data_IF_809521288982
#
_entry.id   IF_809521288982
#
_cell.length_a   1.000
_cell.length_b   1.000
_cell.length_c   1.000
_cell.angle_alpha   90.00
_cell.angle_beta   90.00
_cell.angle_gamma   90.00
#
_symmetry.space_group_name_H-M   'P 1'
#
loop_
_entity.id
_entity.type
_entity.pdbx_description
1 polymer ?
#
# COMPACT_ATOMS: atom_id res chain seq x y z
N UNK A 1 9.59 67.71 16.68
CA UNK A 1 10.34 66.86 17.06
C UNK A 1 9.15 65.62 17.80
N UNK A 2 8.88 64.32 17.99
CA UNK A 2 8.22 63.12 17.91
C UNK A 2 8.75 63.15 20.04
N UNK A 3 7.71 62.92 20.75
CA UNK A 3 8.22 62.91 22.26
C UNK A 3 6.76 61.78 22.89
N UNK A 4 6.94 60.85 23.43
CA UNK A 4 6.15 59.92 23.68
C UNK A 4 5.73 60.27 24.84
N UNK A 5 4.14 59.65 25.80
CA UNK A 5 2.83 59.24 26.36
C UNK A 5 3.41 60.23 27.83
N UNK A 6 2.05 60.10 28.66
CA UNK A 6 2.26 59.03 29.96
C UNK A 6 0.91 58.69 30.64
N UNK A 7 0.96 57.77 30.78
CA UNK A 7 0.17 56.72 31.70
C UNK A 7 -0.35 57.56 32.99
N UNK A 8 -1.27 57.37 33.42
CA UNK A 8 -1.63 56.27 34.24
C UNK A 8 -3.22 56.14 34.89
N UNK A 9 -3.29 54.74 35.03
CA UNK A 9 -4.26 54.35 35.93
C UNK A 9 -5.72 53.73 36.53
N UNK A 10 -6.07 52.74 36.61
CA UNK A 10 -6.86 52.31 37.60
C UNK A 10 -8.49 51.95 37.27
N UNK A 11 -8.42 50.74 37.73
CA UNK A 11 -10.35 50.57 38.33
C UNK A 11 -11.28 49.19 37.33
N UNK A 12 -11.13 48.28 37.32
CA UNK A 12 -12.34 47.40 36.61
C UNK A 12 -13.90 48.26 37.26
N UNK A 13 -14.72 47.14 37.00
CA UNK A 13 -15.07 45.85 36.86
C UNK A 13 -16.12 45.28 35.57
N UNK A 14 -15.84 43.82 34.94
CA UNK A 14 -17.48 43.38 34.43
C UNK A 14 -18.09 44.04 33.27
N UNK A 15 -17.77 42.97 32.03
CA UNK A 15 -19.01 42.44 31.11
C UNK A 15 -18.30 41.44 30.68
N UNK A 16 -19.62 40.63 31.10
CA UNK A 16 -19.40 39.03 30.32
C UNK A 16 -20.58 39.44 29.43
N UNK A 17 -20.14 38.72 27.79
CA UNK A 17 -21.19 38.14 26.95
C UNK A 17 -20.68 36.75 26.99
N UNK A 18 -22.29 36.19 26.67
CA UNK A 18 -21.91 34.92 26.25
C UNK A 18 -22.18 34.19 25.14
N UNK A 19 -21.33 33.97 24.73
CA UNK A 19 -21.08 32.63 23.48
C UNK A 19 -22.20 31.95 23.67
N UNK A 20 -22.93 32.18 22.44
CA UNK A 20 -23.91 31.05 22.35
C UNK A 20 -23.28 29.74 21.20
N UNK A 21 -23.67 28.24 21.09
CA UNK A 21 -23.48 27.40 20.60
C UNK A 21 -23.45 27.15 19.16
N UNK A 22 -23.03 27.92 18.26
CA UNK A 22 -23.30 27.23 16.53
C UNK A 22 -22.81 25.80 16.24
N UNK A 23 -23.92 25.10 15.77
CA UNK A 23 -23.96 23.79 15.40
C UNK A 23 -23.45 24.33 13.75
N UNK A 24 -21.69 23.92 13.14
CA UNK A 24 -21.68 24.06 12.02
C UNK A 24 -20.22 24.34 11.90
N UNK A 25 -19.24 22.98 11.11
CA UNK A 25 -17.76 23.59 10.92
C UNK A 25 -16.82 22.72 11.95
N UNK A 26 -17.27 21.68 12.32
CA UNK A 26 -16.40 20.76 13.37
C UNK A 26 -15.67 19.59 12.67
N UNK A 27 -15.60 19.28 11.34
CA UNK A 27 -14.55 18.71 10.30
C UNK A 27 -13.67 19.44 9.54
N UNK A 28 -13.71 20.81 9.31
CA UNK A 28 -12.76 21.60 8.91
C UNK A 28 -11.85 22.06 10.12
N UNK A 29 -11.94 22.22 11.50
CA UNK A 29 -10.71 22.01 12.40
C UNK A 29 -9.61 21.02 12.13
N UNK A 30 -10.13 19.72 12.10
CA UNK A 30 -8.88 19.04 11.65
C UNK A 30 -8.04 19.08 10.54
N UNK A 31 -8.75 19.77 9.64
CA UNK A 31 -8.17 20.42 8.21
C UNK A 31 -7.37 21.95 8.53
N UNK A 32 -7.91 22.23 9.39
CA UNK A 32 -7.16 23.45 9.75
C UNK A 32 -6.11 23.53 10.64
N UNK A 33 -6.00 22.47 11.58
CA UNK A 33 -4.53 22.16 11.80
C UNK A 33 -3.36 21.25 11.05
N UNK A 34 -3.85 20.92 9.62
CA UNK A 34 -2.92 20.40 8.90
C UNK A 34 -2.46 21.88 8.39
N UNK A 35 -2.75 22.53 8.24
CA UNK A 35 -2.24 24.16 7.86
C UNK A 35 -1.58 25.16 8.65
N UNK A 36 -2.15 24.95 9.90
CA UNK A 36 -1.17 25.35 11.11
C UNK A 36 -0.13 24.53 11.51
N UNK A 37 0.92 25.23 10.80
CA UNK A 37 2.80 24.69 11.37
C UNK A 37 3.34 26.01 11.86
N UNK A 38 3.59 25.33 13.46
CA UNK A 38 4.76 26.35 13.98
C UNK A 38 4.64 25.73 15.12
N UNK A 39 5.71 24.55 15.17
CA UNK A 39 7.00 24.41 16.05
C UNK A 39 8.17 23.58 15.64
N UNK A 40 9.22 24.12 14.90
CA UNK A 40 10.62 23.36 14.09
C UNK A 40 11.60 23.49 15.76
N UNK A 41 11.95 22.32 15.42
CA UNK A 41 12.86 22.14 16.00
C UNK A 41 14.25 21.85 15.54
N UNK A 42 14.95 22.79 15.52
CA UNK A 42 16.09 22.64 14.55
C UNK A 42 16.78 21.54 14.71
N UNK A 43 17.49 21.19 13.77
CA UNK A 43 18.94 20.10 13.86
C UNK A 43 19.79 20.48 14.90
N UNK A 44 19.98 19.80 15.67
CA UNK A 44 21.70 20.06 16.13
C UNK A 44 22.86 21.09 15.52
N UNK A 45 22.96 22.13 16.06
CA UNK A 45 24.23 22.47 15.26
C UNK A 45 25.46 21.86 14.72
N UNK A 46 25.93 21.65 13.71
CA UNK A 46 27.06 20.56 13.14
C UNK A 46 26.40 19.17 12.60
N UNK A 47 24.85 18.80 12.36
CA UNK A 47 24.52 17.85 12.03
C UNK A 47 25.21 17.84 10.14
N UNK A 48 25.39 16.95 9.70
CA UNK A 48 26.26 16.39 8.37
C UNK A 48 24.97 15.96 7.94
N UNK A 49 24.91 16.27 6.24
CA UNK A 49 23.81 15.66 5.78
C UNK A 49 24.06 13.96 5.97
N UNK A 50 25.27 13.63 6.12
CA UNK A 50 25.35 11.80 6.73
C UNK A 50 24.83 11.47 8.10
N UNK A 51 24.94 12.80 8.70
CA UNK A 51 24.30 12.07 10.12
C UNK A 51 22.56 12.32 10.24
N UNK A 52 22.20 13.26 9.25
CA UNK A 52 20.69 13.14 9.03
C UNK A 52 20.06 11.58 8.53
N UNK A 53 20.83 11.37 7.05
CA UNK A 53 20.72 10.28 6.60
C UNK A 53 20.87 9.14 7.77
N UNK A 54 21.84 8.89 8.40
CA UNK A 54 21.88 7.82 9.48
C UNK A 54 21.08 7.93 10.41
N UNK A 55 20.60 8.93 11.34
CA UNK A 55 19.68 9.14 11.58
C UNK A 55 18.11 8.80 11.06
N UNK A 56 17.83 8.75 10.10
CA UNK A 56 16.63 8.47 9.05
C UNK A 56 16.41 7.06 9.52
N UNK A 57 17.67 6.13 9.08
CA UNK A 57 17.74 4.77 9.28
C UNK A 57 17.87 4.56 10.19
N UNK A 58 18.06 5.08 11.45
CA UNK A 58 18.73 4.56 12.72
C UNK A 58 17.35 3.85 13.39
N UNK A 59 16.29 3.54 13.15
CA UNK A 59 14.60 3.61 13.81
C UNK A 59 14.58 4.53 15.13
N UNK A 60 15.82 4.80 15.50
CA UNK A 60 15.82 5.21 16.89
C UNK A 60 14.87 6.72 16.94
N UNK A 61 13.88 6.10 17.79
CA UNK A 61 12.53 7.42 17.85
C UNK A 61 12.01 8.40 17.47
N UNK A 62 11.03 7.64 16.53
CA UNK A 62 10.14 8.49 16.09
C UNK A 62 9.08 9.41 16.40
N UNK A 63 8.95 8.55 17.94
CA UNK A 63 8.25 9.48 19.08
C UNK A 63 9.33 10.34 19.50
N UNK A 64 8.47 11.95 19.21
CA UNK A 64 8.91 13.00 19.80
C UNK A 64 8.55 13.43 21.27
N UNK A 65 7.64 12.22 21.91
CA UNK A 65 7.60 12.60 23.37
C UNK A 65 8.60 10.91 24.22
N UNK A 66 8.36 10.08 23.72
CA UNK A 66 9.56 9.68 24.27
C UNK A 66 11.02 10.02 24.45
N UNK A 67 11.54 10.76 22.87
CA UNK A 67 12.68 11.63 23.29
C UNK A 67 12.48 12.47 24.32
N UNK A 68 11.33 13.12 24.39
CA UNK A 68 10.70 14.40 25.45
C UNK A 68 11.39 13.67 26.47
N UNK A 69 10.48 12.64 26.89
CA UNK A 69 10.17 12.13 28.19
C UNK A 69 12.07 11.68 29.18
N UNK A 70 12.93 10.96 28.02
CA UNK A 70 14.19 10.72 28.29
C UNK A 70 15.26 11.81 28.35
N UNK A 71 14.86 13.09 28.08
CA UNK A 71 15.37 14.52 28.53
C UNK A 71 15.38 15.19 29.38
N UNK A 72 14.01 15.17 29.90
CA UNK A 72 13.57 15.71 31.32
C UNK A 72 13.75 14.80 32.13
N UNK A 73 14.41 13.76 32.08
CA UNK A 73 14.63 12.71 32.90
C UNK A 73 16.35 13.28 33.70
N UNK A 74 17.19 13.49 32.69
CA UNK A 74 18.79 13.68 32.68
C UNK A 74 19.21 15.28 32.83
N UNK A 75 17.91 16.13 32.98
CA UNK A 75 17.74 17.51 33.32
C UNK A 75 17.61 17.87 34.52
N UNK A 76 16.46 16.94 35.52
CA UNK A 76 15.93 16.87 37.13
C UNK A 76 17.39 17.04 37.91
N UNK A 77 17.36 18.05 38.93
CA UNK A 77 18.66 18.32 39.79
C UNK A 77 17.98 17.06 40.89
N UNK A 78 19.09 16.11 41.60
CA UNK A 78 18.78 15.49 42.27
C UNK A 78 17.48 15.49 43.50
N UNK A 79 17.04 14.85 44.09
CA UNK A 79 15.98 15.25 45.67
C UNK A 79 17.20 15.41 46.50
N UNK A 80 17.10 15.98 47.34
CA UNK A 80 17.59 15.72 48.73
C UNK A 80 17.14 14.36 49.02
N UNK A 81 18.11 13.71 50.14
CA UNK A 81 18.01 11.88 50.75
C UNK A 81 17.02 12.64 51.76
N UNK A 82 16.15 12.93 51.96
CA UNK A 82 15.07 13.34 52.88
C UNK A 82 13.24 12.52 52.31
N UNK A 83 13.28 12.67 51.22
CA UNK A 83 12.49 11.98 50.03
C UNK A 83 12.18 10.82 49.69
N UNK A 84 13.67 9.98 50.38
CA UNK A 84 13.43 8.58 49.63
C UNK A 84 12.52 7.29 50.25
N UNK A 85 11.90 7.65 51.41
CA UNK A 85 10.88 6.51 51.77
C UNK A 85 9.22 6.31 51.48
N UNK A 86 8.91 7.89 50.89
CA UNK A 86 7.45 7.97 51.03
C UNK A 86 7.13 7.43 48.53
N UNK A 87 8.10 7.74 48.51
CA UNK A 87 7.78 7.33 46.77
C UNK A 87 8.43 5.73 46.45
N UNK A 88 8.97 5.03 47.35
CA UNK A 88 8.89 3.54 46.65
C UNK A 88 7.72 2.66 47.39
N UNK A 89 6.65 2.95 47.76
CA UNK A 89 5.48 2.21 48.19
C UNK A 89 4.64 2.22 47.11
N UNK A 90 4.06 3.58 46.37
CA UNK A 90 3.62 3.75 45.06
C UNK A 90 4.08 3.09 43.67
N UNK A 91 5.44 3.14 43.44
CA UNK A 91 5.94 2.88 42.81
C UNK A 91 5.80 1.07 42.00
N UNK A 92 5.20 0.67 42.92
CA UNK A 92 5.15 -0.83 43.18
C UNK A 92 3.62 -1.56 42.58
N UNK A 93 2.68 -0.49 42.64
CA UNK A 93 1.45 -0.72 42.52
C UNK A 93 1.01 -0.09 41.11
N UNK A 94 1.73 1.19 40.23
CA UNK A 94 1.45 1.56 38.85
C UNK A 94 2.14 0.43 38.26
N UNK A 95 2.07 -0.77 37.28
CA UNK A 95 2.61 -1.62 36.75
C UNK A 95 2.65 -0.92 35.21
N UNK A 96 3.48 -0.11 35.48
CA UNK A 96 3.89 0.95 34.12
C UNK A 96 5.20 1.42 34.48
N UNK A 97 6.58 0.92 33.84
CA UNK A 97 7.44 1.27 32.59
C UNK A 97 8.02 0.15 32.29
N UNK A 98 7.70 -0.49 31.21
CA UNK A 98 7.59 -1.59 30.14
C UNK A 98 7.36 -1.15 28.99
N UNK A 99 7.74 0.37 28.43
CA UNK A 99 7.23 0.21 26.79
C UNK A 99 8.22 -0.14 26.37
N UNK A 100 8.28 -1.15 25.73
CA UNK A 100 9.24 -2.12 24.53
C UNK A 100 10.03 -1.08 23.75
N UNK A 101 11.21 -0.91 24.56
CA UNK A 101 12.28 -0.21 23.41
C UNK A 101 13.09 -1.74 22.57
N UNK A 102 11.90 -2.05 22.00
CA UNK A 102 12.01 -3.54 20.76
C UNK A 102 12.37 -2.70 19.67
N UNK A 103 13.54 -2.03 19.51
CA UNK A 103 13.62 -1.36 17.86
C UNK A 103 13.94 -3.22 17.26
N UNK A 104 12.81 -3.57 16.22
CA UNK A 104 12.57 -4.60 15.41
C UNK A 104 13.78 -4.32 14.10
N UNK A 105 14.79 -5.39 14.35
CA UNK A 105 15.19 -5.81 12.92
C UNK A 105 14.84 -5.62 11.41
N UNK A 106 15.45 -5.12 10.61
CA UNK A 106 14.17 -5.38 9.73
C UNK A 106 14.50 -6.51 8.66
N UNK A 107 14.38 -7.83 8.95
CA UNK A 107 14.07 -9.07 9.28
C UNK A 107 13.43 -9.60 7.92
N UNK A 108 12.23 -9.11 7.63
CA UNK A 108 11.38 -9.21 6.56
C UNK A 108 11.84 -8.72 5.09
N UNK A 109 12.19 -7.07 5.30
CA UNK A 109 12.43 -6.51 4.50
C UNK A 109 13.30 -6.96 3.70
N UNK A 110 14.72 -6.81 4.59
CA UNK A 110 15.77 -7.81 3.89
C UNK A 110 15.84 -8.87 3.47
N UNK A 111 15.23 -9.77 4.18
CA UNK A 111 14.90 -11.13 3.57
C UNK A 111 14.25 -11.46 2.17
N UNK A 112 13.16 -10.16 1.79
CA UNK A 112 12.00 -10.98 1.27
C UNK A 112 12.82 -9.54 0.03
N UNK A 113 13.82 -8.89 0.06
CA UNK A 113 14.32 -8.14 -0.96
C UNK A 113 15.58 -9.50 -1.29
N UNK A 114 16.68 -9.67 -0.49
CA UNK A 114 17.46 -11.00 -0.44
C UNK A 114 16.52 -12.00 -1.64
N UNK A 115 15.80 -12.41 -1.15
CA UNK A 115 14.65 -14.14 -1.60
C UNK A 115 14.68 -13.20 -3.13
N UNK A 116 14.01 -12.50 -3.78
CA UNK A 116 13.48 -11.41 -4.91
C UNK A 116 14.62 -11.90 -5.64
N UNK A 117 16.15 -10.79 -4.92
CA UNK A 117 17.13 -10.69 -5.89
C UNK A 117 18.05 -11.93 -6.44
N UNK A 118 17.97 -13.31 -5.06
CA UNK A 118 18.57 -14.18 -5.48
C UNK A 118 17.88 -15.03 -6.36
N UNK A 119 16.69 -14.93 -6.65
CA UNK A 119 15.60 -15.79 -7.44
C UNK A 119 15.97 -15.25 -8.93
N UNK A 120 15.74 -13.70 -8.80
CA UNK A 120 16.10 -13.24 -9.87
C UNK A 120 17.76 -13.41 -10.83
N UNK A 121 18.43 -13.04 -9.79
CA UNK A 121 20.15 -13.27 -10.50
C UNK A 121 20.42 -14.68 -10.99
N UNK A 122 19.63 -15.53 -10.09
CA UNK A 122 20.02 -17.53 -10.25
C UNK A 122 19.83 -17.36 -11.75
N UNK A 123 18.36 -17.30 -12.21
CA UNK A 123 17.71 -17.60 -13.53
C UNK A 123 18.54 -16.79 -14.42
N UNK A 124 18.41 -15.36 -14.46
CA UNK A 124 19.12 -14.15 -15.47
C UNK A 124 20.13 -14.53 -15.98
N UNK A 125 21.09 -15.62 -14.96
CA UNK A 125 22.18 -15.84 -15.50
C UNK A 125 22.55 -16.80 -16.23
N UNK A 126 20.96 -17.49 -16.74
CA UNK A 126 20.77 -18.65 -17.44
C UNK A 126 20.28 -17.86 -18.80
N UNK A 127 20.10 -16.90 -18.79
CA UNK A 127 19.36 -16.21 -20.25
C UNK A 127 20.82 -15.66 -21.22
N UNK A 128 20.38 -15.04 -22.32
CA UNK A 128 21.44 -14.45 -22.87
C UNK A 128 21.43 -13.14 -23.01
N UNK A 129 20.57 -12.65 -22.31
CA UNK A 129 20.20 -11.12 -22.11
C UNK A 129 20.17 -11.25 -20.58
N UNK A 130 21.18 -11.28 -19.97
CA UNK A 130 21.15 -11.05 -18.53
C UNK A 130 20.36 -9.82 -17.81
N UNK A 131 20.81 -8.61 -18.32
CA UNK A 131 20.11 -7.54 -18.04
C UNK A 131 18.38 -7.39 -18.35
N UNK A 132 17.94 -7.86 -19.44
CA UNK A 132 16.37 -7.68 -19.67
C UNK A 132 15.91 -9.24 -19.14
N UNK A 133 16.67 -10.11 -18.65
CA UNK A 133 15.79 -11.08 -18.53
C UNK A 133 14.70 -10.88 -17.40
N UNK A 134 13.52 -11.92 -18.13
CA UNK A 134 12.51 -11.86 -17.72
C UNK A 134 12.54 -13.15 -16.40
N UNK A 135 12.81 -13.08 -14.50
CA UNK A 135 13.35 -14.13 -14.23
C UNK A 135 13.07 -14.10 -12.86
N UNK A 136 12.85 -15.33 -12.55
CA UNK A 136 12.58 -15.50 -10.38
C UNK A 136 11.72 -16.84 -10.49
N UNK A 137 10.62 -16.93 -9.39
CA UNK A 137 9.73 -17.94 -9.45
C UNK A 137 9.28 -18.41 -10.61
N UNK A 138 8.47 -18.03 -11.72
CA UNK A 138 8.13 -18.56 -12.53
C UNK A 138 9.59 -19.24 -13.59
N UNK A 139 10.82 -19.40 -13.22
CA UNK A 139 11.55 -19.75 -14.03
C UNK A 139 11.79 -21.51 -13.83
N UNK A 140 11.25 -21.27 -12.48
CA UNK A 140 11.27 -22.65 -12.02
C UNK A 140 9.90 -23.56 -12.44
N UNK A 141 8.60 -22.98 -12.45
CA UNK A 141 7.42 -23.42 -13.07
C UNK A 141 7.06 -22.78 -14.14
N UNK A 142 7.54 -22.37 -15.56
CA UNK A 142 6.94 -21.42 -16.12
C UNK A 142 5.27 -21.71 -16.41
N UNK A 143 4.90 -20.75 -16.03
CA UNK A 143 3.31 -20.11 -16.35
C UNK A 143 2.37 -20.31 -15.60
N UNK A 144 3.13 -20.75 -14.43
CA UNK A 144 2.28 -20.94 -12.93
C UNK A 144 1.95 -19.88 -11.83
N UNK A 145 3.11 -19.41 -12.17
CA UNK A 145 2.95 -18.24 -10.83
C UNK A 145 2.97 -16.74 -11.23
N UNK A 146 3.39 -16.67 -12.13
CA UNK A 146 2.66 -14.56 -12.70
C UNK A 146 1.33 -14.78 -12.44
N UNK A 147 1.00 -13.59 -11.93
CA UNK A 147 -0.68 -13.27 -11.67
C UNK A 147 -1.25 -13.14 -13.08
N UNK A 148 -2.11 -13.66 -13.87
CA UNK A 148 -2.83 -14.02 -14.58
C UNK A 148 -4.10 -14.16 -14.40
N UNK A 149 -5.72 -13.74 -15.05
CA UNK A 149 -6.74 -13.99 -14.53
C UNK A 149 -7.41 -15.25 -15.63
N UNK A 150 -6.50 -15.30 -16.79
CA UNK A 150 -6.37 -15.92 -17.83
C UNK A 150 -5.47 -17.03 -18.72
N UNK A 151 -5.48 -18.00 -18.87
CA UNK A 151 -4.60 -18.18 -20.50
C UNK A 151 -5.48 -19.18 -21.28
N UNK A 152 -5.60 -18.81 -22.32
CA UNK A 152 -5.48 -19.80 -23.79
C UNK A 152 -7.35 -19.89 -23.54
N UNK A 153 -8.23 -19.04 -22.53
CA UNK A 153 -9.60 -19.26 -22.34
C UNK A 153 -9.82 -20.06 -21.31
N UNK A 154 -8.57 -20.54 -20.16
CA UNK A 154 -8.79 -21.03 -19.00
C UNK A 154 -9.04 -19.91 -17.97
N UNK A 155 -9.75 -20.15 -17.42
CA UNK A 155 -10.18 -19.43 -15.91
C UNK A 155 -9.10 -19.63 -14.84
N UNK A 156 -8.08 -18.88 -14.61
CA UNK A 156 -7.28 -19.09 -13.78
C UNK A 156 -7.29 -18.18 -12.72
N UNK A 157 -8.49 -17.37 -12.33
CA UNK A 157 -8.67 -16.95 -10.89
C UNK A 157 -8.66 -18.06 -9.61
N UNK A 158 -9.20 -18.82 -10.40
CA UNK A 158 -9.25 -19.78 -9.11
C UNK A 158 -8.01 -20.38 -8.16
N UNK A 159 -6.75 -19.76 -9.32
CA UNK A 159 -5.49 -20.74 -9.14
C UNK A 159 -5.32 -19.82 -8.20
N UNK A 160 -5.38 -19.88 -6.63
CA UNK A 160 -5.47 -18.76 -5.06
C UNK A 160 -4.11 -18.43 -5.36
N UNK A 161 -2.40 -19.61 -5.65
CA UNK A 161 -1.38 -19.15 -5.41
C UNK A 161 -0.48 -17.76 -6.48
N UNK A 162 -1.68 -17.78 -7.68
CA UNK A 162 -1.05 -16.68 -8.20
C UNK A 162 -1.31 -15.39 -7.89
N UNK A 163 -1.98 -14.81 -7.03
CA UNK A 163 -2.59 -14.08 -6.32
C UNK A 163 -1.28 -13.50 -5.21
N UNK A 164 -0.89 -14.76 -4.96
CA UNK A 164 0.48 -14.18 -4.29
C UNK A 164 1.86 -14.15 -4.46
N UNK A 165 2.13 -15.53 -5.30
CA UNK A 165 3.28 -15.68 -6.37
C UNK A 165 4.20 -15.09 -7.48
N UNK A 166 3.27 -14.28 -7.86
CA UNK A 166 3.60 -13.29 -9.11
C UNK A 166 4.58 -12.40 -8.63
N UNK A 167 5.25 -11.92 -7.30
CA UNK A 167 5.60 -10.97 -6.60
C UNK A 167 7.28 -11.46 -6.60
N UNK A 168 7.15 -12.99 -6.62
CA UNK A 168 8.68 -13.74 -7.15
C UNK A 168 9.49 -13.50 -8.48
N UNK A 169 8.44 -13.20 -9.53
CA UNK A 169 9.15 -12.75 -10.74
C UNK A 169 9.31 -11.18 -11.39
N UNK A 170 10.60 -10.93 -11.80
CA UNK A 170 10.93 -9.86 -12.17
C UNK A 170 11.37 -9.39 -13.83
N UNK A 171 10.99 -8.58 -14.60
CA UNK A 171 12.08 -8.44 -16.42
C UNK A 171 12.75 -7.64 -15.69
N UNK A 172 13.80 -7.65 -16.29
CA UNK A 172 15.14 -7.34 -16.18
C UNK A 172 15.94 -6.33 -14.59
N UNK A 173 16.55 -5.99 -14.65
CA UNK A 173 17.63 -5.86 -13.43
C UNK A 173 16.89 -3.97 -12.98
N UNK A 174 16.22 -3.82 -13.84
CA UNK A 174 16.28 -2.22 -13.23
C UNK A 174 14.72 -2.49 -12.87
N UNK A 175 14.05 -3.24 -13.26
CA UNK A 175 12.54 -3.79 -12.31
C UNK A 175 12.90 -4.35 -11.13
N UNK A 176 13.24 -4.97 -10.72
CA UNK A 176 13.81 -5.69 -9.35
C UNK A 176 14.69 -4.75 -8.44
N UNK A 177 15.89 -4.47 -9.32
CA UNK A 177 16.23 -2.87 -8.29
C UNK A 177 15.74 -1.62 -7.99
N UNK A 178 15.11 -1.10 -8.73
CA UNK A 178 13.75 -0.48 -7.99
C UNK A 178 12.65 -0.48 -7.11
N UNK A 179 12.35 -1.81 -7.48
CA UNK A 179 11.32 -2.31 -6.31
C UNK A 179 12.28 -2.69 -5.14
N UNK A 180 13.50 -3.63 -5.43
CA UNK A 180 14.34 -3.61 -3.56
C UNK A 180 14.59 -2.45 -3.76
N UNK A 181 14.76 -1.31 -3.88
CA UNK A 181 15.56 0.08 -3.49
C UNK A 181 14.06 0.47 -2.72
N UNK A 182 12.87 0.50 -3.08
CA UNK A 182 11.47 1.21 -2.49
C UNK A 182 11.11 0.47 -1.12
N UNK A 183 11.57 -0.61 -1.44
CA UNK A 183 10.90 -2.00 -0.38
C UNK A 183 12.15 -1.44 1.04
N UNK A 184 13.36 -1.32 0.52
CA UNK A 184 14.26 -0.97 1.75
C UNK A 184 14.10 0.81 1.92
N UNK A 185 14.01 1.16 1.23
CA UNK A 185 13.96 2.84 1.87
C UNK A 185 12.45 2.77 2.52
N UNK A 186 11.50 2.56 2.33
CA UNK A 186 9.95 2.78 2.86
C UNK A 186 9.92 1.43 3.97
N UNK A 187 10.23 0.03 3.68
CA UNK A 187 10.02 -0.77 4.27
C UNK A 187 10.75 -0.92 5.57
N UNK A 188 12.56 -0.90 5.65
CA UNK A 188 12.72 -0.53 6.97
C UNK A 188 12.72 0.17 7.94
N UNK A 189 12.36 0.90 7.65
CA UNK A 189 11.75 1.64 8.84
C UNK A 189 10.53 1.68 9.09
N UNK A 190 9.34 0.63 8.56
CA UNK A 190 8.21 0.76 8.68
C UNK A 190 8.72 -0.32 9.84
N UNK A 191 9.41 -1.47 9.31
CA UNK A 191 9.60 -2.54 9.97
C UNK A 191 9.70 -2.34 11.52
N UNK A 192 11.00 -1.31 11.09
CA UNK A 192 11.74 -1.00 12.35
C UNK A 192 10.70 -0.69 14.13
N UNK A 193 9.59 0.32 13.25
CA UNK A 193 8.17 0.78 14.08
C UNK A 193 7.05 -0.15 14.29
N UNK A 194 6.77 -0.78 13.67
CA UNK A 194 5.81 -1.62 13.67
C UNK A 194 6.05 -3.22 13.69
N UNK A 195 6.95 -3.67 13.58
CA UNK A 195 7.53 -5.15 13.63
C UNK A 195 7.27 -6.05 12.73
N UNK A 196 8.25 -7.42 12.69
CA UNK A 196 8.38 -7.86 10.98
C UNK A 196 6.85 -8.39 11.00
N UNK A 197 6.11 -8.91 11.86
CA UNK A 197 4.63 -9.46 11.62
C UNK A 197 3.93 -8.16 10.76
N UNK A 198 3.79 -7.13 11.33
CA UNK A 198 2.76 -5.92 10.55
C UNK A 198 3.17 -6.07 9.40
N UNK A 199 4.25 -5.56 9.17
CA UNK A 199 4.91 -5.35 7.96
C UNK A 199 4.71 -6.59 6.98
N UNK A 200 4.98 -7.92 6.98
CA UNK A 200 4.77 -8.71 6.49
C UNK A 200 3.44 -9.20 5.89
N UNK A 201 2.23 -8.87 6.71
CA UNK A 201 0.89 -8.98 7.05
C UNK A 201 0.52 -7.98 5.63
N UNK A 202 1.16 -6.62 6.14
CA UNK A 202 0.60 -5.19 5.25
C UNK A 202 1.26 -5.34 3.62
N UNK A 203 2.19 -5.73 3.93
CA UNK A 203 2.82 -5.92 2.41
C UNK A 203 2.08 -7.01 1.72
N UNK A 204 2.19 -8.36 2.24
CA UNK A 204 1.33 -9.57 1.59
C UNK A 204 -0.20 -8.91 1.07
N UNK A 205 -0.70 -8.23 2.12
CA UNK A 205 -1.85 -7.67 1.55
C UNK A 205 -2.41 -6.95 0.72
N UNK A 206 -1.35 -6.20 0.80
CA UNK A 206 -0.99 -5.34 -0.48
C UNK A 206 -0.94 -6.07 -2.01
N UNK A 207 0.16 -7.17 -1.90
CA UNK A 207 0.37 -7.80 -3.13
C UNK A 207 -0.93 -8.23 -3.51
N UNK A 208 -2.10 -8.39 -2.34
CA UNK A 208 -3.04 -9.48 -2.81
C UNK A 208 -4.30 -8.23 -3.33
N UNK A 209 -4.19 -6.97 -2.94
CA UNK A 209 -5.33 -6.46 -2.95
C UNK A 209 -4.34 -5.33 -4.78
N UNK A 210 -3.41 -5.60 -5.28
CA UNK A 210 -2.76 -5.33 -6.26
C UNK A 210 -2.72 -6.17 -7.33
N UNK A 211 -3.00 -7.49 -7.42
CA UNK A 211 -3.01 -8.73 -7.74
C UNK A 211 -4.73 -8.40 -8.33
N UNK A 212 -5.42 -7.66 -7.20
CA UNK A 212 -6.92 -7.67 -7.53
C UNK A 212 -7.57 -6.59 -8.08
N UNK A 213 -6.52 -5.49 -7.91
CA UNK A 213 -6.42 -3.86 -8.76
C UNK A 213 -6.46 -4.27 -10.33
N UNK A 214 -4.95 -4.87 -10.54
CA UNK A 214 -4.48 -5.52 -11.85
C UNK A 214 -6.33 -6.04 -12.35
N UNK A 215 -6.73 -7.38 -11.61
CA UNK A 215 -7.21 -8.28 -12.21
C UNK A 215 -8.76 -7.64 -12.88
N UNK A 216 -9.23 -6.54 -12.06
CA UNK A 216 -10.36 -6.13 -12.96
C UNK A 216 -9.84 -4.37 -13.82
N UNK A 217 -8.35 -3.93 -13.88
CA UNK A 217 -8.81 -3.10 -14.56
C UNK A 217 -7.76 -3.51 -16.10
N UNK A 218 -6.55 -4.51 -15.97
CA UNK A 218 -5.64 -4.82 -17.06
C UNK A 218 -5.83 -6.44 -16.96
N UNK A 219 -6.93 -7.00 -16.67
CA UNK A 219 -6.80 -8.32 -16.99
C UNK A 219 -6.38 -9.57 -18.07
N UNK A 220 -5.95 -8.76 -19.24
CA UNK A 220 -5.62 -9.09 -20.21
C UNK A 220 -4.06 -9.61 -20.20
N UNK A 221 -3.24 -8.71 -19.14
CA UNK A 221 -1.98 -9.08 -19.40
C UNK A 221 -1.53 -9.84 -18.32
N UNK A 222 -0.17 -9.93 -18.06
CA UNK A 222 0.22 -10.89 -16.54
C UNK A 222 0.91 -9.89 -15.96
N UNK A 223 0.52 -9.93 -14.90
CA UNK A 223 1.37 -9.49 -13.75
C UNK A 223 2.63 -9.81 -13.33
N UNK A 224 3.38 -9.69 -12.94
CA UNK A 224 4.78 -9.85 -11.82
C UNK A 224 5.39 -8.39 -11.33
N UNK A 225 6.36 -8.56 -10.06
CA UNK A 225 7.05 -8.28 -9.39
C UNK A 225 6.25 -7.79 -8.23
N UNK A 226 7.22 -7.21 -7.46
CA UNK A 226 6.57 -7.35 -5.42
C UNK A 226 5.85 -5.80 -5.46
N UNK A 227 5.86 -5.14 -6.43
CA UNK A 227 5.92 -3.35 -6.40
C UNK A 227 4.14 -3.35 -5.55
N UNK A 228 3.58 -4.44 -5.64
CA UNK A 228 2.11 -4.17 -5.23
C UNK A 228 2.43 -4.24 -3.93
N UNK A 229 3.10 -5.02 -3.24
CA UNK A 229 3.38 -4.53 -1.59
C UNK A 229 4.77 -3.48 -0.98
N UNK A 230 5.48 -3.05 -2.26
CA UNK A 230 6.07 -1.76 -2.18
C UNK A 230 5.06 -0.60 -1.80
N UNK A 231 4.64 -0.38 -2.48
CA UNK A 231 3.38 0.48 -2.71
C UNK A 231 1.65 0.43 -1.67
N UNK A 232 1.89 -1.09 -0.98
CA UNK A 232 1.43 -0.93 0.39
C UNK A 232 2.19 -0.34 1.44
N UNK A 233 3.24 -0.64 1.30
CA UNK A 233 4.48 0.10 2.43
C UNK A 233 4.11 1.42 2.38
N UNK A 234 3.98 2.33 1.36
CA UNK A 234 3.92 3.26 0.52
C UNK A 234 2.88 4.11 1.27
N UNK A 235 1.94 3.40 1.10
CA UNK A 235 0.57 3.65 1.65
C UNK A 235 0.38 3.67 3.24
N UNK A 236 0.89 2.51 3.78
CA UNK A 236 1.17 2.80 5.02
C UNK A 236 2.08 3.77 6.17
N UNK A 237 2.52 3.83 5.17
CA UNK A 237 3.75 5.19 5.81
C UNK A 237 2.74 6.33 5.40
N UNK A 238 2.16 6.56 4.61
CA UNK A 238 1.41 7.94 4.47
C UNK A 238 -0.17 7.92 5.24
N UNK A 239 -0.91 7.06 5.69
CA UNK A 239 -1.47 6.97 6.48
C UNK A 239 -1.04 7.02 7.53
N UNK A 240 0.04 6.17 8.51
CA UNK A 240 0.84 6.50 9.60
C UNK A 240 1.14 7.63 9.93
N UNK A 241 1.59 8.89 8.78
CA UNK A 241 1.90 10.05 8.75
C UNK A 241 0.85 10.92 9.00
N UNK A 242 -0.54 10.50 8.13
CA UNK A 242 -1.59 11.51 8.53
C UNK A 242 -2.19 10.84 10.10
N UNK A 243 -1.97 10.13 10.73
CA UNK A 243 -2.46 9.65 12.28
C UNK A 243 -1.77 9.97 13.08
N UNK A 244 -0.02 10.20 12.77
CA UNK A 244 0.64 10.78 14.02
C UNK A 244 1.73 11.85 13.72
N UNK A 245 1.00 13.05 12.56
CA UNK A 245 1.41 13.76 12.06
C UNK A 245 2.74 14.72 12.98
N UNK A 246 1.73 14.65 14.16
CA UNK A 246 2.83 15.67 14.96
C UNK A 246 3.59 15.16 16.19
N UNK A 247 3.58 13.59 16.04
CA UNK A 247 4.04 12.89 17.08
C UNK A 247 5.47 12.37 16.40
N UNK A 248 5.41 12.69 15.25
CA UNK A 248 6.44 11.71 14.11
C UNK A 248 7.80 13.12 13.73
N UNK A 249 9.02 11.98 14.32
CA UNK A 249 10.15 13.84 14.15
C UNK A 249 10.64 14.18 13.01
N UNK A 250 10.33 13.10 11.90
CA UNK A 250 11.03 13.45 10.62
C UNK A 250 9.97 13.16 9.73
N UNK A 251 8.75 13.68 10.19
CA UNK A 251 7.48 13.91 9.20
C UNK A 251 7.59 14.77 7.59
N UNK A 252 8.37 15.94 7.77
CA UNK A 252 8.59 16.31 6.68
C UNK A 252 9.34 15.81 5.38
N UNK A 253 10.96 14.90 5.83
CA UNK A 253 11.21 14.11 5.43
C UNK A 253 10.83 13.12 4.17
N UNK A 254 10.01 12.87 5.57
CA UNK A 254 9.22 11.43 5.26
C UNK A 254 8.48 11.49 4.24
N UNK A 255 7.21 12.61 4.45
CA UNK A 255 6.69 12.73 3.22
C UNK A 255 7.37 13.35 2.14
N UNK A 256 8.34 13.74 1.64
CA UNK A 256 8.97 14.63 1.04
C UNK A 256 9.65 13.52 0.33
N UNK A 257 10.13 11.87 0.98
CA UNK A 257 10.32 10.73 -0.07
C UNK A 257 9.23 10.21 -0.95
N UNK A 258 8.10 10.35 0.09
CA UNK A 258 6.66 9.76 -0.18
C UNK A 258 6.47 10.72 -1.84
N UNK A 259 6.63 11.76 -1.76
CA UNK A 259 6.03 12.96 -2.93
C UNK A 259 6.84 12.72 -3.99
N UNK A 260 8.51 12.56 -3.61
CA UNK A 260 9.20 12.43 -5.00
C UNK A 260 8.48 10.72 -5.47
N UNK A 261 8.57 9.67 -4.53
CA UNK A 261 8.85 8.08 -5.14
C UNK A 261 7.23 8.28 -5.68
N UNK A 262 6.16 8.83 -5.30
CA UNK A 262 4.93 8.93 -6.28
C UNK A 262 5.02 9.63 -7.50
N UNK A 263 6.06 11.08 -7.61
CA UNK A 263 6.07 11.92 -8.72
C UNK A 263 7.13 10.95 -9.34
N UNK A 264 7.71 10.23 -9.51
CA UNK A 264 8.95 9.16 -10.00
C UNK A 264 7.59 8.14 -10.80
N UNK A 265 6.68 7.52 -10.22
CA UNK A 265 6.21 6.28 -10.85
C UNK A 265 5.00 7.29 -11.67
N UNK A 266 4.72 8.73 -11.46
CA UNK A 266 4.20 9.35 -12.39
C UNK A 266 4.34 9.43 -13.83
N UNK A 267 5.95 9.85 -13.46
CA UNK A 267 6.87 10.20 -14.80
C UNK A 267 6.94 8.89 -15.32
N UNK A 268 7.56 7.69 -14.70
CA UNK A 268 7.59 6.32 -15.54
C UNK A 268 5.77 6.53 -16.27
N UNK A 269 5.08 6.08 -15.66
CA UNK A 269 3.07 6.02 -16.13
C UNK A 269 3.51 7.21 -18.00
N UNK A 270 3.92 7.94 -17.40
CA UNK A 270 3.69 9.19 -18.85
C UNK A 270 4.54 8.59 -19.76
N UNK A 271 5.65 8.51 -19.34
CA UNK A 271 6.80 7.85 -20.54
C UNK A 271 6.14 6.70 -21.04
N UNK A 272 5.54 5.78 -20.79
CA UNK A 272 5.07 4.29 -20.75
C UNK A 272 4.35 4.73 -21.70
N UNK A 273 3.21 5.64 -21.34
CA UNK A 273 2.10 5.71 -21.94
C UNK A 273 2.20 6.18 -23.64
N UNK A 274 3.63 7.17 -23.66
CA UNK A 274 4.08 7.69 -24.94
C UNK A 274 4.94 6.38 -25.70
N UNK A 275 5.11 5.63 -25.27
CA UNK A 275 6.18 4.42 -25.54
C UNK A 275 5.45 3.18 -26.23
N UNK A 276 3.67 3.19 -25.72
CA UNK A 276 2.69 1.95 -26.47
C UNK A 276 3.46 0.83 -25.74
N UNK A 277 4.39 0.44 -25.23
CA UNK A 277 5.14 -0.87 -24.95
C UNK A 277 5.28 -0.61 -22.96
N UNK A 278 4.09 -0.67 -22.50
CA UNK A 278 4.04 -0.40 -21.34
C UNK A 278 3.89 -2.30 -20.34
N UNK A 279 5.87 -2.24 -19.53
CA UNK A 279 5.90 -2.87 -19.10
C UNK A 279 5.20 -2.95 -17.57
N UNK A 280 4.35 -1.96 -17.15
CA UNK A 280 4.60 -1.54 -15.54
C UNK A 280 3.08 -1.40 -15.40
N UNK A 281 2.46 -1.99 -14.45
CA UNK A 281 1.06 -2.05 -13.76
C UNK A 281 0.78 -1.04 -12.93
N UNK A 282 0.30 0.37 -13.67
CA UNK A 282 0.17 1.33 -12.49
C UNK A 282 -1.36 1.19 -11.81
N UNK A 283 -2.24 0.45 -12.37
CA UNK A 283 -3.39 -0.38 -11.82
C UNK A 283 -3.07 -1.29 -10.56
N UNK A 284 -2.05 -1.74 -10.64
CA UNK A 284 -1.27 -2.75 -9.44
C UNK A 284 -0.68 -1.74 -8.60
N UNK A 285 0.11 -0.59 -8.82
CA UNK A 285 0.60 0.12 -7.96
C UNK A 285 -0.64 1.21 -7.25
N UNK A 286 -1.80 1.51 -7.95
CA UNK A 286 -2.81 1.88 -7.29
C UNK A 286 -3.39 0.90 -6.04
N UNK A 287 -3.16 -0.23 -6.81
CA UNK A 287 -4.23 -1.07 -5.84
C UNK A 287 -3.60 -1.81 -4.27
N UNK A 288 -2.26 -1.53 -4.21
CA UNK A 288 -1.37 -1.57 -3.10
C UNK A 288 -1.09 -0.57 -2.48
N UNK A 289 -1.15 0.59 -3.06
CA UNK A 289 -0.81 1.93 -2.39
C UNK A 289 -2.28 2.53 -1.64
N UNK A 290 -3.36 1.74 -2.29
CA UNK A 290 -4.83 2.02 -2.01
C UNK A 290 -5.05 1.21 -0.25
N UNK A 291 -4.63 -0.18 -0.50
CA UNK A 291 -4.59 -0.73 0.62
C UNK A 291 -3.86 -0.46 1.98
N UNK A 292 -2.74 -0.49 1.65
CA UNK A 292 -1.50 0.14 2.34
C UNK A 292 -2.26 1.43 3.10
N UNK A 293 -3.00 2.64 2.70
CA UNK A 293 -3.17 3.45 3.31
C UNK A 293 -4.34 2.56 4.11
N UNK A 294 -5.29 2.09 3.84
CA UNK A 294 -6.41 1.63 4.19
C UNK A 294 -6.01 0.72 6.04
N UNK A 295 -4.99 -0.29 5.62
CA UNK A 295 -4.31 -1.13 6.57
C UNK A 295 -3.52 0.14 7.72
N UNK A 296 -3.11 1.57 7.26
CA UNK A 296 -2.25 2.04 8.09
C UNK A 296 -3.14 2.65 8.50
N UNK A 297 -4.14 2.85 8.55
CA UNK A 297 -5.20 3.75 9.40
C UNK A 297 -5.81 3.15 10.51
N UNK A 298 -5.79 1.55 10.01
CA UNK A 298 -6.57 0.55 10.92
C UNK A 298 -5.74 0.26 11.86
N UNK A 299 -4.44 -0.81 11.74
CA UNK A 299 -3.59 -0.87 12.34
C UNK A 299 -2.01 -0.52 12.94
N UNK A 300 -2.07 1.11 12.16
CA UNK A 300 -1.23 1.75 12.50
C UNK A 300 -1.46 2.04 14.18
N UNK A 301 0.07 1.70 14.81
CA UNK A 301 0.33 2.31 15.96
C UNK A 301 -0.17 3.42 16.40
N UNK A 302 -1.20 3.70 17.02
CA UNK A 302 -1.11 5.32 17.96
C UNK A 302 -0.54 5.84 18.67
N UNK A 303 0.17 6.65 18.66
CA UNK A 303 1.25 6.94 19.97
C UNK A 303 0.64 7.85 20.68
N UNK A 304 -0.54 7.47 21.58
CA UNK A 304 -1.45 8.31 21.97
C UNK A 304 -2.07 7.50 22.93
N UNK A 305 -1.80 7.17 24.53
CA UNK A 305 -1.91 6.74 24.93
C UNK A 305 -2.59 6.93 26.44
N UNK A 306 -1.75 8.32 26.52
CA UNK A 306 -2.15 8.93 28.39
C UNK A 306 -2.23 10.12 28.23
N UNK A 307 -3.09 10.96 27.80
CA UNK A 307 -3.88 12.19 28.78
C UNK A 307 -5.58 12.18 28.39
N UNK A 308 -6.03 11.71 28.84
CA UNK A 308 -7.40 11.19 29.23
C UNK A 308 -8.84 12.56 29.76
N UNK A 309 -8.88 13.46 28.54
CA UNK A 309 -10.15 14.31 28.09
C UNK A 309 -10.15 14.99 27.27
N UNK A 310 -8.85 15.39 26.94
CA UNK A 310 -9.09 16.31 25.00
C UNK A 310 -9.15 15.02 24.08
N UNK A 311 -8.46 13.92 24.64
CA UNK A 311 -8.68 12.56 23.87
C UNK A 311 -9.65 12.21 23.55
N UNK A 312 -10.59 11.69 24.56
CA UNK A 312 -11.68 10.92 24.42
C UNK A 312 -12.44 11.43 23.05
N UNK A 313 -12.07 13.14 22.93
CA UNK A 313 -12.52 13.17 21.29
C UNK A 313 -11.88 12.80 19.97
N UNK A 314 -10.94 12.63 20.44
CA UNK A 314 -9.81 12.19 18.87
C UNK A 314 -9.72 10.49 18.67
N UNK A 315 -10.03 10.51 19.93
CA UNK A 315 -10.22 8.64 19.93
C UNK A 315 -11.46 8.48 19.34
N UNK A 316 -12.56 9.10 19.56
CA UNK A 316 -13.91 9.08 18.93
C UNK A 316 -14.08 8.81 17.43
N UNK A 317 -13.23 10.28 16.87
CA UNK A 317 -13.60 10.93 15.52
C UNK A 317 -12.55 9.26 14.90
N UNK A 318 -11.20 8.83 15.71
CA UNK A 318 -10.47 7.87 15.16
C UNK A 318 -11.03 6.10 15.36
N UNK A 319 -11.67 6.09 16.26
CA UNK A 319 -12.45 4.96 16.15
C UNK A 319 -13.73 4.83 14.44
N UNK A 320 -14.70 6.21 14.61
CA UNK A 320 -15.18 6.34 13.58
C UNK A 320 -14.41 6.03 12.36
N UNK A 321 -13.34 6.50 12.10
CA UNK A 321 -12.85 6.77 11.00
C UNK A 321 -12.36 4.95 10.66
N UNK A 322 -11.47 4.25 11.44
CA UNK A 322 -11.83 3.09 11.26
C UNK A 322 -12.97 2.28 11.48
N UNK A 323 -14.49 2.79 11.85
CA UNK A 323 -15.15 2.17 11.68
C UNK A 323 -15.70 1.65 10.34
N UNK A 324 -15.63 3.56 9.93
CA UNK A 324 -16.08 3.56 8.50
C UNK A 324 -14.98 2.98 7.45
N UNK A 325 -13.72 2.86 7.40
CA UNK A 325 -12.98 1.68 6.86
C UNK A 325 -13.16 0.41 6.67
N UNK A 326 -13.47 0.09 7.76
CA UNK A 326 -13.90 -0.87 7.92
C UNK A 326 -15.12 -1.24 7.26
N UNK A 327 -15.83 -1.01 7.94
CA UNK A 327 -17.22 -1.42 7.01
C UNK A 327 -17.05 -1.05 5.29
N UNK A 328 -16.17 0.15 4.37
CA UNK A 328 -16.09 0.62 3.59
C UNK A 328 -14.89 -0.55 3.02
N UNK A 329 -13.86 -1.31 3.73
CA UNK A 329 -13.55 -2.45 3.39
C UNK A 329 -13.91 -3.58 3.13
N UNK A 330 -14.82 -3.90 4.56
CA UNK A 330 -16.08 -5.50 4.42
C UNK A 330 -16.95 -5.56 3.07
N UNK A 331 -17.44 -4.01 2.67
CA UNK A 331 -18.51 -3.88 1.60
C UNK A 331 -17.44 -4.05 -0.17
N UNK A 332 -16.08 -3.33 -0.27
CA UNK A 332 -15.18 -3.85 -0.81
C UNK A 332 -14.79 -4.81 -1.25
N UNK A 333 -14.48 -5.69 -0.09
CA UNK A 333 -14.00 -7.41 -0.12
C UNK A 333 -15.40 -8.03 -0.27
N UNK A 334 -16.51 -7.78 -0.35
CA UNK A 334 -17.61 -8.50 -0.61
C UNK A 334 -18.13 -8.40 -2.32
N UNK A 335 -17.92 -6.95 -2.46
CA UNK A 335 -17.99 -6.71 -3.78
C UNK A 335 -16.92 -7.58 -4.86
N UNK A 336 -15.67 -7.51 -4.62
CA UNK A 336 -14.59 -8.31 -4.94
C UNK A 336 -14.62 -9.93 -5.16
N UNK A 337 -15.78 -10.18 -3.67
CA UNK A 337 -15.94 -11.89 -4.31
C UNK A 337 -17.03 -11.98 -5.13
N UNK A 338 -18.22 -11.34 -4.96
CA UNK A 338 -18.82 -11.13 -6.00
C UNK A 338 -18.51 -10.90 -7.40
N UNK A 339 -17.94 -10.13 -7.73
CA UNK A 339 -17.19 -10.12 -9.27
C UNK A 339 -15.92 -11.15 -9.22
N UNK A 340 -15.45 -11.64 -8.18
CA UNK A 340 -14.67 -12.89 -8.85
C UNK A 340 -15.53 -13.98 -8.99
N UNK A 341 -16.93 -14.37 -8.58
CA UNK A 341 -17.69 -14.95 -8.91
C UNK A 341 -18.60 -15.17 -9.77
N UNK A 342 -18.34 -14.13 -10.84
CA UNK A 342 -18.89 -13.69 -12.10
C UNK A 342 -18.49 -14.39 -13.04
N UNK A 343 -19.39 -14.73 -13.94
CA UNK A 343 -18.98 -16.09 -15.04
C UNK A 343 -20.04 -15.54 -16.17
N UNK A 344 -19.63 -15.19 -17.30
CA UNK A 344 -18.28 -15.59 -17.91
C UNK A 344 -17.39 -13.94 -17.41
N UNK A 345 -16.19 -14.12 -17.34
CA UNK A 345 -15.05 -12.89 -16.62
C UNK A 345 -14.90 -11.60 -17.67
N UNK A 346 -14.93 -10.65 -16.81
CA UNK A 346 -14.63 -9.70 -17.56
C UNK A 346 -13.74 -8.32 -16.61
N UNK A 347 -13.07 -7.72 -17.52
CA UNK A 347 -12.51 -6.36 -16.65
C UNK A 347 -13.87 -5.30 -16.81
N UNK A 348 -13.53 -4.74 -15.75
CA UNK A 348 -14.28 -3.22 -15.41
C UNK A 348 -14.66 -2.11 -16.98
N UNK A 349 -13.39 -2.61 -18.00
CA UNK A 349 -13.55 -1.94 -19.30
C UNK A 349 -14.19 -2.53 -20.37
N UNK A 350 -14.25 -4.05 -20.27
CA UNK A 350 -14.33 -4.85 -21.70
C UNK A 350 -15.79 -4.56 -21.40
N UNK A 351 -16.62 -4.87 -22.41
CA UNK A 351 -17.85 -4.38 -22.98
C UNK A 351 -18.42 -6.02 -23.56
N UNK A 352 -17.75 -6.63 -23.34
CA UNK A 352 -17.65 -8.36 -23.97
C UNK A 352 -16.92 -9.22 -23.09
N UNK A 353 -17.26 -10.43 -22.78
CA UNK A 353 -17.15 -11.09 -21.50
C UNK A 353 -15.35 -11.73 -22.67
N UNK A 354 -14.15 -12.12 -22.11
CA UNK A 354 -13.14 -12.38 -22.98
C UNK A 354 -13.36 -14.25 -22.50
N UNK A 355 -13.04 -15.05 -23.46
CA UNK A 355 -12.87 -16.31 -23.54
C UNK A 355 -14.79 -16.54 -24.14
N UNK A 356 -14.80 -16.43 -25.41
CA UNK A 356 -16.05 -16.90 -26.52
C UNK A 356 -15.57 -18.08 -26.85
N UNK A 357 -16.29 -19.48 -26.84
CA UNK A 357 -15.73 -20.43 -27.14
C UNK A 357 -17.29 -21.15 -27.58
N UNK A 358 -17.70 -21.65 -29.02
CA UNK A 358 -18.52 -21.95 -29.05
C UNK A 358 -18.63 -23.00 -30.27
N UNK A 359 -19.33 -24.04 -30.48
CA UNK A 359 -19.47 -24.73 -31.34
C UNK A 359 -20.37 -24.10 -32.69
N UNK A 360 -19.53 -24.25 -33.43
CA UNK A 360 -20.10 -23.60 -34.64
C UNK A 360 -20.64 -24.44 -36.10
N UNK A 361 -21.94 -24.82 -36.42
CA UNK A 361 -22.07 -25.40 -37.95
C UNK A 361 -22.24 -24.60 -39.07
N UNK A 362 -20.97 -24.20 -40.05
CA UNK A 362 -21.24 -23.42 -41.18
C UNK A 362 -20.72 -24.17 -42.16
N UNK A 363 -21.33 -24.42 -43.22
CA UNK A 363 -20.93 -25.46 -44.67
C UNK A 363 -19.92 -24.25 -45.55
N UNK A 364 -20.25 -22.69 -45.43
CA UNK A 364 -19.56 -21.82 -46.32
C UNK A 364 -18.03 -21.30 -45.23
N UNK A 365 -17.64 -21.87 -44.19
CA UNK A 365 -16.28 -21.22 -43.96
C UNK A 365 -15.57 -22.91 -43.52
N UNK A 366 -16.72 -23.95 -43.09
CA UNK A 366 -15.80 -25.21 -42.98
C UNK A 366 -17.03 -25.92 -43.85
N UNK A 367 -15.80 -26.98 -44.98
CA UNK A 367 -16.78 -27.35 -45.53
C UNK A 367 -16.99 -28.69 -45.07
N UNK A 368 -16.56 -29.31 -44.11
CA UNK A 368 -17.29 -30.76 -43.43
C UNK A 368 -18.03 -30.25 -42.40
N UNK A 369 -19.16 -31.91 -42.38
CA UNK A 369 -20.40 -31.57 -41.84
C UNK A 369 -20.33 -31.90 -40.36
N UNK A 370 -20.01 -31.30 -39.62
CA UNK A 370 -19.69 -30.99 -38.37
C UNK A 370 -19.85 -29.96 -37.81
N UNK A 371 -19.56 -30.27 -36.57
CA UNK A 371 -19.45 -28.95 -35.60
C UNK A 371 -18.35 -27.81 -35.38
N UNK A 372 -18.00 -27.10 -35.56
CA UNK A 372 -16.19 -26.80 -35.99
C UNK A 372 -16.11 -25.94 -34.45
N UNK A 373 -15.13 -25.98 -33.37
CA UNK A 373 -14.98 -25.75 -32.24
C UNK A 373 -14.31 -24.35 -32.62
N UNK A 374 -14.84 -22.85 -32.11
CA UNK A 374 -14.09 -21.55 -32.54
C UNK A 374 -14.02 -20.99 -31.23
N UNK A 375 -12.65 -20.57 -31.08
CA UNK A 375 -12.06 -20.02 -30.08
C UNK A 375 -11.92 -18.43 -30.50
N UNK A 376 -12.81 -17.20 -29.52
CA UNK A 376 -12.15 -16.22 -29.52
C UNK A 376 -11.58 -15.15 -27.98
N UNK A 377 -10.52 -14.38 -28.50
CA UNK A 377 -10.16 -13.67 -27.10
C UNK A 377 -10.75 -11.95 -27.28
N UNK A 378 -10.66 -11.53 -28.74
CA UNK A 378 -11.02 -10.45 -28.90
C UNK A 378 -13.02 -9.83 -29.39
N UNK A 379 -13.54 -8.68 -29.25
CA UNK A 379 -14.70 -8.58 -29.46
C UNK A 379 -14.87 -8.72 -31.19
N UNK A 380 -13.66 -8.48 -31.32
CA UNK A 380 -13.58 -8.40 -33.35
C UNK A 380 -14.21 -9.95 -33.79
N UNK A 381 -13.77 -10.98 -33.77
CA UNK A 381 -14.13 -12.44 -33.35
C UNK A 381 -15.37 -12.80 -33.41
N UNK A 382 -15.12 -12.32 -31.54
CA UNK A 382 -16.67 -12.67 -31.26
C UNK A 382 -18.01 -12.09 -32.00
N UNK A 383 -17.64 -10.73 -32.34
CA UNK A 383 -18.51 -10.06 -33.25
C UNK A 383 -19.03 -10.90 -34.38
N UNK A 384 -17.81 -11.27 -35.06
CA UNK A 384 -18.09 -12.29 -36.58
C UNK A 384 -18.45 -13.63 -36.21
N UNK A 385 -18.54 -13.94 -35.35
CA UNK A 385 -18.89 -15.58 -35.09
C UNK A 385 -20.14 -15.56 -34.34
N UNK A 386 -20.65 -14.74 -33.35
CA UNK A 386 -21.91 -14.93 -33.07
C UNK A 386 -23.24 -14.38 -33.60
N UNK A 387 -23.17 -13.64 -34.97
CA UNK A 387 -23.86 -13.04 -36.18
C UNK A 387 -24.38 -14.22 -36.58
N UNK A 388 -23.62 -15.87 -37.03
CA UNK A 388 -24.09 -16.81 -37.42
C UNK A 388 -24.98 -17.43 -37.01
N UNK A 389 -25.59 -18.45 -38.07
CA UNK A 389 -26.82 -19.24 -37.88
C UNK A 389 -25.70 -20.14 -37.02
N UNK A 390 -26.62 -21.42 -36.28
CA UNK A 390 -26.26 -22.56 -35.64
C UNK A 390 -25.23 -22.61 -34.87
N UNK A 391 -24.71 -21.68 -34.03
CA UNK A 391 -24.27 -21.38 -32.77
C UNK A 391 -24.64 -21.71 -31.53
N UNK A 392 -23.64 -22.87 -30.99
CA UNK A 392 -23.92 -23.86 -29.93
C UNK A 392 -22.88 -23.36 -28.59
N UNK A 393 -23.22 -23.65 -27.31
CA UNK A 393 -22.40 -22.75 -26.38
C UNK A 393 -22.16 -24.28 -25.88
N UNK A 394 -20.57 -25.01 -25.57
CA UNK A 394 -20.51 -25.74 -25.28
C UNK A 394 -18.96 -25.47 -24.17
N UNK A 395 -18.67 -26.95 -23.47
CA UNK A 395 -17.97 -26.47 -22.51
C UNK A 395 -16.55 -27.03 -23.16
N UNK A 396 -15.07 -25.83 -22.50
CA UNK A 396 -14.09 -25.89 -23.36
C UNK A 396 -13.25 -27.25 -23.07
N UNK A 397 -13.67 -28.29 -22.58
CA UNK A 397 -12.71 -29.78 -22.60
C UNK A 397 -13.49 -30.37 -23.68
N UNK A 398 -14.79 -30.15 -24.20
CA UNK A 398 -15.51 -30.70 -25.29
C UNK A 398 -14.73 -30.48 -26.81
N UNK A 399 -14.09 -28.95 -26.80
CA UNK A 399 -13.68 -28.67 -27.94
C UNK A 399 -12.09 -28.38 -27.83
N UNK A 400 -11.62 -28.98 -26.55
CA UNK A 400 -10.01 -29.53 -26.00
C UNK A 400 -9.59 -30.76 -26.55
N UNK A 401 -10.49 -31.66 -26.51
CA UNK A 401 -10.86 -32.92 -27.03
C UNK A 401 -11.05 -33.16 -28.87
N UNK A 402 -11.44 -32.59 -28.87
CA UNK A 402 -11.68 -32.23 -30.45
C UNK A 402 -11.26 -31.18 -31.84
N UNK A 403 -10.74 -30.43 -30.78
CA UNK A 403 -9.29 -29.92 -31.48
C UNK A 403 -10.24 -28.04 -31.51
N UNK A 404 -9.42 -27.31 -31.61
CA UNK A 404 -10.07 -26.04 -32.43
C UNK A 404 -9.89 -25.30 -34.47
N UNK A 405 -11.10 -25.61 -34.67
CA UNK A 405 -10.78 -24.92 -36.44
C UNK A 405 -11.11 -23.93 -36.54
N UNK A 406 -10.81 -22.53 -35.08
CA UNK A 406 -10.54 -21.82 -35.37
C UNK A 406 -10.64 -21.38 -34.10
N UNK A 407 -9.25 -20.41 -33.73
CA UNK A 407 -8.15 -19.93 -32.59
C UNK A 407 -7.93 -18.59 -33.12
N UNK A 408 -8.39 -17.34 -32.04
CA UNK A 408 -7.54 -15.85 -32.34
C UNK A 408 -7.62 -15.99 -31.11
#
# INVERSE_FOLDING_TARGET
MPWVAPSPQHGGPSDQVPDAPGWGTRCCRAWRRFLDADCEQQPPEGSTTASLVRHFFDGRSLDRRAARKKRCSQGAPRPSAQFRQRGMLQATVSGKAIEDERDYWPVFVLSQSLLVFLLWVIFAAQSEEFFSAKAGLDSIVPGTTNMAIHSDCEDLRWQIWRWLTYQFTHAGLSHVGLNIFIVLVVGMRLEMYHGHVRTLVVFNLGVICAAFNFAVADGHASLIGMSGGAYALMGMTFGSLILNWHDTRYRRPELLVLLVLFALDLVFAYADGLAKDSEVSHSAHFGGYAAGFVLGILVGRNLDEEEKQEHAKTLRCERILQLVLGVVGAIVLVSVIAWAAQWPPRTLSDTTPWCWNRQIFNQSLFPEFRFHCIRCQDESCVSRFEAMANVEQVSFRVCEGVGWSYSQ
#
